data_IF_764984830949
#
_entry.id   IF_764984830949
#
_cell.length_a   1.000
_cell.length_b   1.000
_cell.length_c   1.000
_cell.angle_alpha   90.00
_cell.angle_beta   90.00
_cell.angle_gamma   90.00
#
_symmetry.space_group_name_H-M   'P 1'
#
loop_
_entity.id
_entity.type
_entity.pdbx_description
1 polymer ?
#
# COMPACT_ATOMS: atom_id res chain seq x y z
N UNK A 1 12.09 30.27 -6.47
CA UNK A 1 11.00 29.18 -5.97
C UNK A 1 9.75 29.32 -6.77
N UNK A 2 9.43 27.97 -7.53
CA UNK A 2 8.29 28.06 -8.76
C UNK A 2 7.56 27.35 -7.43
N UNK A 3 6.35 27.98 -7.17
CA UNK A 3 4.91 27.57 -6.60
C UNK A 3 4.51 27.33 -7.77
N UNK A 4 4.14 25.38 -7.55
CA UNK A 4 3.87 24.72 -8.23
C UNK A 4 1.93 24.79 -8.09
N UNK A 5 0.94 25.00 -9.11
CA UNK A 5 -0.52 26.05 -8.76
C UNK A 5 -1.01 24.70 -8.49
N UNK A 6 -1.71 24.58 -7.66
CA UNK A 6 -2.97 23.62 -7.39
C UNK A 6 -3.63 22.63 -8.51
N UNK A 7 -3.13 21.62 -9.56
CA UNK A 7 -3.65 21.87 -10.51
C UNK A 7 -4.47 20.32 -10.54
N UNK A 8 -5.16 20.20 -11.65
CA UNK A 8 -5.76 18.46 -12.01
C UNK A 8 -5.06 17.06 -12.30
N UNK A 9 -3.45 17.72 -12.55
CA UNK A 9 -2.64 16.63 -13.40
C UNK A 9 -1.69 16.21 -12.73
N UNK A 10 -1.67 17.31 -11.22
CA UNK A 10 -1.02 16.31 -9.58
C UNK A 10 -1.44 15.57 -9.03
N UNK A 11 -2.63 15.22 -9.87
CA UNK A 11 -3.40 13.29 -9.61
C UNK A 11 -3.24 12.49 -10.99
N UNK A 12 -2.41 12.66 -11.64
CA UNK A 12 -2.28 11.84 -12.39
C UNK A 12 -1.22 11.09 -12.11
N UNK A 13 -1.86 9.49 -11.69
CA UNK A 13 -0.97 8.73 -11.25
C UNK A 13 -0.86 7.13 -11.68
N UNK A 14 -0.14 6.35 -12.50
CA UNK A 14 0.02 5.52 -12.40
C UNK A 14 -0.32 4.10 -11.10
N UNK A 15 -1.66 4.07 -10.71
CA UNK A 15 -1.94 3.61 -9.64
C UNK A 15 -1.59 1.93 -9.47
N UNK A 16 -1.11 1.34 -11.03
CA UNK A 16 -0.72 -0.29 -10.70
C UNK A 16 0.59 -0.12 -10.48
N UNK A 17 1.22 0.70 -11.09
CA UNK A 17 2.62 0.85 -10.67
C UNK A 17 3.03 1.34 -9.28
N UNK A 18 2.05 2.58 -8.67
CA UNK A 18 2.47 2.87 -7.32
C UNK A 18 1.76 1.78 -6.12
N UNK A 19 0.94 0.56 -6.60
CA UNK A 19 0.73 -0.04 -5.74
C UNK A 19 1.42 -1.25 -5.99
N UNK A 20 2.34 -1.70 -7.18
CA UNK A 20 3.34 -2.63 -7.54
C UNK A 20 4.47 -2.24 -6.20
N UNK A 21 5.17 -0.31 -6.47
CA UNK A 21 5.98 0.23 -5.62
C UNK A 21 5.65 -0.39 -4.18
N UNK A 22 4.95 0.17 -3.66
CA UNK A 22 3.96 -0.23 -2.57
C UNK A 22 3.64 -1.18 -1.33
N UNK A 23 3.34 -2.06 -2.68
CA UNK A 23 3.86 -3.76 -2.06
C UNK A 23 4.93 -4.39 -2.19
N UNK A 24 6.01 -4.08 -3.12
CA UNK A 24 7.54 -4.33 -2.80
C UNK A 24 8.02 -3.78 -1.86
N UNK A 25 7.88 -2.30 -1.41
CA UNK A 25 8.08 -1.48 -0.02
C UNK A 25 7.63 -2.80 1.07
N UNK A 26 6.48 -3.14 0.94
CA UNK A 26 5.98 -3.62 2.08
C UNK A 26 6.73 -5.23 2.39
N UNK A 27 6.98 -5.96 1.37
CA UNK A 27 7.48 -7.17 1.17
C UNK A 27 9.19 -6.85 1.87
N UNK A 28 10.04 -5.28 1.45
CA UNK A 28 10.92 -5.19 1.90
C UNK A 28 11.09 -4.84 3.82
N UNK A 29 9.90 -4.14 4.17
CA UNK A 29 9.64 -3.83 5.18
C UNK A 29 9.47 -4.84 6.17
N UNK A 30 8.91 -5.66 5.86
CA UNK A 30 8.18 -7.17 6.78
C UNK A 30 8.86 -8.34 6.89
N UNK A 31 9.14 -8.86 5.71
CA UNK A 31 9.90 -9.76 5.39
C UNK A 31 11.36 -9.71 5.57
N UNK A 32 11.50 -8.69 5.25
CA UNK A 32 13.08 -8.72 5.75
C UNK A 32 13.76 -8.08 6.07
N UNK A 33 13.18 -6.75 6.65
CA UNK A 33 13.92 -6.25 7.58
C UNK A 33 13.14 -6.75 9.01
N UNK A 34 11.80 -6.28 9.43
CA UNK A 34 11.44 -6.53 10.59
C UNK A 34 11.05 -8.29 11.19
N UNK A 35 11.53 -8.86 9.83
CA UNK A 35 12.01 -10.42 9.74
C UNK A 35 10.53 -11.00 10.06
N UNK A 36 9.16 -10.92 9.46
CA UNK A 36 7.86 -11.09 10.13
C UNK A 36 7.01 -11.57 8.70
N UNK A 37 5.74 -12.29 9.03
CA UNK A 37 5.34 -13.13 7.97
C UNK A 37 4.40 -12.56 7.11
N UNK A 38 3.59 -11.58 7.80
CA UNK A 38 2.86 -10.99 6.74
C UNK A 38 1.89 -9.41 7.64
N UNK A 39 0.50 -9.30 7.79
CA UNK A 39 0.33 -7.97 8.75
C UNK A 39 -1.09 -8.17 8.78
N UNK A 40 -1.55 -8.13 10.02
CA UNK A 40 -2.79 -7.46 10.46
C UNK A 40 -3.35 -6.30 10.31
N UNK A 41 -4.62 -6.05 9.89
CA UNK A 41 -4.87 -4.85 9.64
C UNK A 41 -6.57 -3.96 9.77
N UNK A 42 -6.53 -3.53 11.22
CA UNK A 42 -7.95 -3.14 11.16
C UNK A 42 -8.87 -2.70 10.38
N UNK A 43 -10.03 -3.49 10.02
CA UNK A 43 -11.11 -2.48 8.95
C UNK A 43 -12.16 -2.23 9.74
N UNK A 44 -12.52 -0.86 9.37
CA UNK A 44 -13.34 -0.40 9.66
C UNK A 44 -14.68 0.11 8.04
N UNK A 45 -14.42 -0.01 7.37
CA UNK A 45 -15.23 -0.23 6.25
C UNK A 45 -14.65 1.10 5.40
N UNK A 46 -13.96 1.98 5.92
CA UNK A 46 -13.63 3.02 5.35
C UNK A 46 -12.76 2.80 4.04
N UNK A 47 -12.33 3.78 2.60
CA UNK A 47 -11.47 3.59 1.84
C UNK A 47 -9.94 3.16 1.76
N UNK A 48 -9.69 3.79 2.96
CA UNK A 48 -8.36 3.83 3.34
C UNK A 48 -7.65 2.34 4.34
N UNK A 49 -8.56 2.03 4.85
CA UNK A 49 -8.42 0.52 5.45
C UNK A 49 -8.38 -0.77 4.07
N UNK A 50 -9.04 -0.47 3.02
CA UNK A 50 -9.52 -1.26 2.33
C UNK A 50 -8.41 -1.33 1.19
N UNK A 51 -7.91 -0.07 1.16
CA UNK A 51 -7.18 -0.24 0.24
C UNK A 51 -5.71 -0.41 1.03
N UNK A 52 -5.11 -0.67 2.65
CA UNK A 52 -4.18 -0.85 2.80
C UNK A 52 -4.28 -2.25 2.90
N UNK A 53 -5.53 -3.40 3.33
CA UNK A 53 -5.56 -4.64 3.59
C UNK A 53 -5.20 -5.10 1.90
N UNK A 54 -6.02 -4.30 0.66
CA UNK A 54 -5.43 -4.86 -0.52
C UNK A 54 -4.60 -4.70 -1.12
N UNK A 55 -3.17 -4.17 -0.57
CA UNK A 55 -1.94 -3.67 -0.85
C UNK A 55 -1.22 -5.13 -0.11
N UNK A 56 -1.90 -4.88 1.27
CA UNK A 56 -1.68 -5.85 1.97
C UNK A 56 -1.31 -7.80 1.69
N UNK A 57 -2.62 -7.77 1.20
CA UNK A 57 -2.89 -9.06 0.39
C UNK A 57 -1.92 -9.26 -1.04
N UNK A 58 -1.85 -7.99 -2.05
CA UNK A 58 -1.05 -8.09 -2.97
C UNK A 58 0.54 -8.31 -2.56
N UNK A 59 0.75 -7.70 -1.53
CA UNK A 59 2.58 -7.77 -1.01
C UNK A 59 2.91 -9.73 -0.15
N UNK A 60 1.40 -9.84 0.25
CA UNK A 60 1.95 -11.31 1.06
C UNK A 60 1.40 -12.56 0.74
N UNK A 61 0.11 -12.17 -0.27
CA UNK A 61 -1.02 -13.29 -0.31
C UNK A 61 -1.71 -12.93 0.66
N UNK A 62 -3.69 -13.66 0.46
CA UNK A 62 -4.46 -13.67 1.12
C UNK A 62 -4.23 -14.70 2.46
N UNK A 63 -3.37 -15.65 2.28
CA UNK A 63 -3.10 -16.64 3.69
C UNK A 63 -2.50 -15.81 4.69
N UNK A 64 -1.53 -14.57 4.77
CA UNK A 64 -0.48 -14.15 5.25
C UNK A 64 -1.05 -12.70 5.77
N UNK A 65 -2.55 -12.47 5.45
CA UNK A 65 -3.24 -10.91 5.80
C UNK A 65 -4.53 -11.63 6.70
N UNK A 66 -4.56 -11.04 7.67
CA UNK A 66 -5.61 -11.17 8.97
C UNK A 66 -6.59 -9.67 9.20
N UNK A 67 -7.32 -9.65 8.60
CA UNK A 67 -8.51 -8.34 8.49
C UNK A 67 -9.55 -8.41 9.45
#
# INVERSE_FOLDING_TARGET
>A
MITEAFHRQLLDLDVAQEADRIAAFLREAVLHTLRRQGAVVGISGGIDSSVVLALCVRAFGAARVLG
#
